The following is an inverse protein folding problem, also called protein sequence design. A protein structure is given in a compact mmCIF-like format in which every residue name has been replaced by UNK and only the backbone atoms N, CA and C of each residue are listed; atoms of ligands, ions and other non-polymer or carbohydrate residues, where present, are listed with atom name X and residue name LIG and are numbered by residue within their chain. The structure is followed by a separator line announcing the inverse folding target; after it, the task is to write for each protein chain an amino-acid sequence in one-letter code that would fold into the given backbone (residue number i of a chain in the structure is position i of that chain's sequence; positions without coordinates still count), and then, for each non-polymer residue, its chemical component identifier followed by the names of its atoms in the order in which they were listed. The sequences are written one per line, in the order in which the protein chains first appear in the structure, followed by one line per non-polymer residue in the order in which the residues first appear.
data_IF_954807528652
#
_entry.id   IF_954807528652
#
_cell.length_a   1.000
_cell.length_b   1.000
_cell.length_c   1.000
_cell.angle_alpha   90.00
_cell.angle_beta   90.00
_cell.angle_gamma   90.00
#
_symmetry.space_group_name_H-M   'P 1'
#
loop_
_entity.id
_entity.type
_entity.pdbx_description
1 polymer ?
#
# COMPACT_ATOMS: atom_id res chain seq x y z
N UNK A 1 -1.34 12.69 2.15
CA UNK A 1 -0.18 12.20 3.53
C UNK A 1 -0.99 11.02 3.50
N UNK A 2 0.18 9.53 3.81
CA UNK A 2 -0.29 8.26 4.11
C UNK A 2 -0.84 8.12 5.32
N UNK A 3 -2.14 7.77 5.40
CA UNK A 3 -2.81 7.65 6.86
C UNK A 3 -1.85 6.31 7.28
N UNK A 4 -1.50 6.50 8.88
CA UNK A 4 -1.20 5.21 9.34
C UNK A 4 -2.36 4.26 10.29
N UNK A 5 -3.11 4.86 9.64
CA UNK A 5 -4.26 4.01 10.52
C UNK A 5 -4.99 2.85 9.56
N UNK A 6 -5.50 1.43 10.48
CA UNK A 6 -5.62 0.27 9.92
C UNK A 6 -7.08 0.76 8.73
N UNK A 7 -7.22 0.33 7.61
CA UNK A 7 -8.25 0.66 6.82
C UNK A 7 -9.01 -0.61 6.03
N UNK A 8 -10.55 -0.91 6.62
CA UNK A 8 -10.90 -2.28 6.14
C UNK A 8 -10.90 -2.64 4.65
N UNK A 9 -10.73 -3.61 4.24
CA UNK A 9 -10.56 -4.28 2.90
C UNK A 9 -9.46 -3.93 1.98
N UNK A 10 -8.05 -3.41 2.92
CA UNK A 10 -6.56 -2.84 2.22
C UNK A 10 -5.81 -4.12 2.62
N UNK A 11 -4.78 -4.23 2.21
CA UNK A 11 -3.79 -4.99 2.10
C UNK A 11 -2.74 -4.88 3.06
N UNK A 12 -2.11 -5.75 3.68
CA UNK A 12 -1.22 -5.56 4.95
C UNK A 12 -0.05 -6.79 4.91
N UNK A 13 1.04 -6.77 5.32
CA UNK A 13 1.67 -7.82 5.73
C UNK A 13 1.90 -7.86 7.21
N UNK A 14 1.34 -9.31 7.49
CA UNK A 14 1.32 -9.94 9.12
C UNK A 14 2.37 -11.00 8.94
N UNK A 15 3.57 -10.75 9.93
CA UNK A 15 4.28 -12.00 9.79
C UNK A 15 4.96 -12.62 8.56
N UNK A 16 5.04 -11.70 7.42
CA UNK A 16 5.38 -12.10 6.26
C UNK A 16 4.69 -12.91 5.80
N UNK A 17 3.78 -12.83 5.44
CA UNK A 17 2.58 -13.04 4.90
C UNK A 17 1.22 -11.94 4.16
N UNK A 18 0.56 -12.31 3.35
CA UNK A 18 -0.38 -11.12 3.01
C UNK A 18 -1.61 -10.95 3.62
N UNK A 19 -2.10 -10.24 3.90
CA UNK A 19 -3.75 -10.48 4.83
C UNK A 19 -4.45 -9.16 4.61
N UNK A 20 -5.58 -9.44 4.70
CA UNK A 20 -6.58 -8.12 4.10
C UNK A 20 -7.39 -7.93 5.49
N UNK A 21 -7.58 -6.77 5.82
CA UNK A 21 -8.53 -6.48 7.03
C UNK A 21 -9.99 -6.82 6.78
N UNK A 22 -10.43 -7.50 7.34
CA UNK A 22 -11.72 -7.65 7.34
C UNK A 22 -12.87 -7.16 8.22
N UNK A 23 -12.95 -6.47 9.28
CA UNK A 23 -13.07 -5.68 10.18
C UNK A 23 -11.90 -5.41 11.13
N UNK A 24 -12.83 -3.99 12.01
CA UNK A 24 -12.29 -3.45 12.64
C UNK A 24 -13.25 -3.19 14.31
N UNK A 25 -12.83 -3.31 15.06
CA UNK A 25 -13.84 -3.00 16.65
C UNK A 25 -12.86 -2.53 17.36
N UNK A 26 -12.66 -1.24 17.34
CA UNK A 26 -12.36 -0.34 18.53
C UNK A 26 -12.31 -0.92 19.84
N UNK A 27 -13.96 -1.01 20.20
CA UNK A 27 -14.24 -1.18 21.22
C UNK A 27 -13.84 -2.47 22.06
N UNK A 28 -13.90 -3.45 21.41
CA UNK A 28 -13.25 -4.79 21.41
C UNK A 28 -11.60 -5.07 21.37
N UNK A 29 -10.66 -3.52 20.92
CA UNK A 29 -9.65 -3.52 20.57
C UNK A 29 -9.17 -4.80 19.82
N UNK A 30 -9.77 -5.17 19.07
CA UNK A 30 -9.45 -5.96 17.88
C UNK A 30 -9.57 -5.92 16.01
N UNK A 31 -9.11 -6.15 15.57
CA UNK A 31 -8.63 -5.80 14.33
C UNK A 31 -8.90 -7.61 13.53
N UNK A 32 -10.38 -7.98 12.67
CA UNK A 32 -10.30 -9.25 12.37
C UNK A 32 -9.55 -8.99 10.91
N UNK A 33 -8.46 -10.23 10.39
CA UNK A 33 -7.53 -10.31 9.46
C UNK A 33 -7.65 -11.42 8.72
N UNK A 34 -8.23 -11.25 7.18
CA UNK A 34 -7.99 -13.20 6.42
C UNK A 34 -6.40 -13.14 5.90
N UNK A 35 -6.19 -13.86 6.20
CA UNK A 35 -4.77 -14.81 5.98
C UNK A 35 -4.99 -14.75 4.87
N UNK A 36 -4.74 -14.78 3.21
CA UNK A 36 -5.06 -14.53 1.93
C UNK A 36 -4.47 -15.89 1.12
N UNK A 37 -3.45 -16.64 1.96
CA UNK A 37 -3.08 -18.25 1.62
C UNK A 37 -3.82 -19.01 2.06
N UNK A 38 -4.04 -18.93 3.15
CA UNK A 38 -4.95 -20.05 3.90
C UNK A 38 -6.52 -19.69 3.85
N UNK A 39 -7.13 -18.95 3.80
CA UNK A 39 -8.38 -18.26 4.20
C UNK A 39 -8.97 -17.75 5.44
N UNK A 40 -8.16 -18.15 6.15
CA UNK A 40 -8.61 -18.31 7.87
C UNK A 40 -8.75 -16.54 7.95
N UNK A 41 -9.28 -16.64 9.33
CA UNK A 41 -9.73 -15.03 9.72
C UNK A 41 -9.09 -15.34 11.45
N UNK A 42 -8.38 -14.26 11.59
CA UNK A 42 -7.72 -13.64 13.46
C UNK A 42 -7.80 -12.87 13.18
N UNK A 43 -7.58 -12.79 14.70
CA UNK A 43 -7.60 -11.38 15.35
C UNK A 43 -6.40 -11.02 16.19
N UNK A 44 -6.03 -9.64 15.88
CA UNK A 44 -4.85 -8.90 16.62
C UNK A 44 -5.53 -8.05 17.04
N UNK A 45 -4.82 -7.18 18.34
CA UNK A 45 -4.93 -6.00 18.80
C UNK A 45 -5.33 -4.69 18.46
N UNK A 46 -6.17 -4.07 18.13
CA UNK A 46 -5.92 -3.17 17.73
C UNK A 46 -4.94 -2.02 17.78
N UNK A 47 -4.49 -1.49 19.74
CA UNK A 47 -3.57 -1.06 20.04
C UNK A 47 -2.11 -1.18 19.34
N UNK A 48 -2.35 -2.74 18.67
CA UNK A 48 -0.81 -2.75 18.15
C UNK A 48 -0.50 -3.16 16.75
N UNK A 49 -1.54 -2.46 16.37
CA UNK A 49 -1.80 -2.51 14.67
C UNK A 49 -0.68 -2.12 14.22
N UNK A 50 -0.32 -0.60 14.45
CA UNK A 50 1.29 -0.05 13.45
C UNK A 50 2.03 -0.77 13.60
N UNK A 51 2.32 -1.89 14.75
CA UNK A 51 3.48 -2.22 15.42
C UNK A 51 3.92 -3.98 14.42
N UNK A 52 2.05 -4.48 14.53
CA UNK A 52 2.14 -6.20 13.50
C UNK A 52 1.92 -5.59 12.59
N UNK A 53 1.12 -4.86 11.66
CA UNK A 53 0.93 -4.81 10.49
C UNK A 53 1.41 -3.90 9.42
N UNK A 54 1.67 -3.94 8.73
CA UNK A 54 2.12 -2.99 8.02
C UNK A 54 1.28 -2.70 6.22
N UNK A 55 1.55 -1.48 5.87
CA UNK A 55 0.56 -1.41 4.50
C UNK A 55 0.60 -1.58 3.53
N UNK A 56 0.00 -2.24 2.35
CA UNK A 56 1.07 -2.70 1.30
C UNK A 56 -0.23 -1.78 0.22
N UNK A 57 0.25 -1.46 -0.83
CA UNK A 57 -0.45 -0.57 -1.74
C UNK A 57 -0.56 -1.13 -3.08
N UNK A 58 -1.55 -1.22 -3.98
CA UNK A 58 -1.77 -1.86 -5.05
C UNK A 58 -1.31 -1.06 -6.33
N UNK A 59 -0.98 -1.55 -7.42
CA UNK A 59 -0.82 -0.37 -7.85
C UNK A 59 -1.26 0.88 -8.70
N UNK A 60 -2.69 0.10 -8.46
CA UNK A 60 -3.86 1.14 -8.71
C UNK A 60 -4.17 2.30 -7.34
N UNK A 61 -3.51 2.11 -6.58
CA UNK A 61 -4.00 3.04 -5.29
C UNK A 61 -2.66 4.04 -5.08
N UNK A 62 -1.48 3.25 -5.46
CA UNK A 62 0.04 4.27 -6.03
C UNK A 62 -0.26 5.17 -7.14
N UNK A 63 -0.97 5.00 -8.06
CA UNK A 63 -1.38 5.43 -9.47
C UNK A 63 -2.02 6.87 -8.94
N UNK A 64 -2.73 6.03 -8.06
CA UNK A 64 -3.51 7.49 -7.38
C UNK A 64 -3.28 8.17 -6.87
N UNK A 65 -2.26 7.92 -5.70
CA UNK A 65 -1.26 8.98 -4.75
C UNK A 65 -0.57 9.76 -5.17
N UNK A 66 0.15 9.40 -6.54
CA UNK A 66 1.22 9.74 -6.95
C UNK A 66 0.56 10.45 -8.15
N UNK A 67 -0.78 10.74 -8.72
CA UNK A 67 -1.59 10.83 -9.76
C UNK A 67 -1.02 10.83 -11.08
N UNK A 68 -0.43 9.72 -11.56
CA UNK A 68 -0.24 9.36 -12.70
C UNK A 68 -0.96 8.03 -12.77
N UNK A 69 -0.95 7.98 -14.46
CA UNK A 69 -1.69 6.90 -14.75
C UNK A 69 -0.92 5.21 -14.35
N UNK A 70 -1.30 3.94 -14.31
CA UNK A 70 -0.76 2.73 -13.91
C UNK A 70 0.08 2.80 -15.11
N UNK A 71 -0.12 2.86 -16.24
CA UNK A 71 0.81 2.64 -17.56
C UNK A 71 2.32 3.80 -17.58
N UNK A 72 2.23 4.66 -16.87
CA UNK A 72 3.22 5.28 -16.58
C UNK A 72 4.14 5.26 -15.31
N UNK A 73 3.44 4.56 -14.45
CA UNK A 73 4.65 3.37 -13.43
C UNK A 73 5.33 2.50 -13.88
N UNK A 74 4.36 1.85 -15.01
CA UNK A 74 5.15 0.60 -15.60
C UNK A 74 6.29 1.03 -16.18
N UNK A 75 5.95 2.04 -17.01
CA UNK A 75 7.19 2.64 -17.84
C UNK A 75 8.08 3.02 -17.34
N UNK A 76 8.25 3.64 -16.26
CA UNK A 76 9.28 4.13 -15.28
C UNK A 76 9.86 2.76 -14.44
N UNK A 77 9.17 2.29 -14.09
CA UNK A 77 9.54 0.40 -13.38
C UNK A 77 10.47 0.07 -14.45
N UNK A 78 10.57 -0.20 -15.77
CA UNK A 78 10.95 -0.92 -16.78
C UNK A 78 12.56 0.26 -17.37
N UNK A 79 12.32 1.46 -16.83
CA UNK A 79 13.57 1.93 -16.80
C UNK A 79 14.43 2.29 -15.57
N UNK A 80 14.41 1.47 -14.67
CA UNK A 80 14.47 0.80 -13.22
C UNK A 80 14.42 2.88 -12.47
N UNK A 81 13.69 3.32 -12.87
CA UNK A 81 13.55 5.04 -12.24
C UNK A 81 12.17 4.98 -10.96
N UNK A 82 11.89 3.60 -10.47
CA UNK A 82 11.43 3.60 -9.26
C UNK A 82 11.03 2.42 -9.21
N UNK A 83 10.77 2.16 -7.77
CA UNK A 83 10.75 0.53 -7.41
C UNK A 83 9.82 -0.31 -8.07
N UNK A 84 10.27 -1.24 -8.20
CA UNK A 84 9.52 -2.64 -9.08
C UNK A 84 8.70 -2.86 -8.05
N UNK A 85 7.16 -3.42 -8.51
CA UNK A 85 6.53 -3.74 -7.49
C UNK A 85 5.96 -4.99 -7.86
N UNK A 86 5.76 -5.38 -6.00
CA UNK A 86 6.47 -7.42 -6.34
C UNK A 86 5.05 -7.78 -6.31
N UNK A 87 4.86 -9.11 -6.83
CA UNK A 87 3.99 -9.83 -7.06
C UNK A 87 3.39 -10.88 -5.70
N UNK A 88 1.83 -10.55 -5.46
CA UNK A 88 1.62 -11.15 -3.87
C UNK A 88 2.26 -13.11 -4.08
N UNK A 89 2.39 -13.69 -5.44
CA UNK A 89 2.85 -14.82 -5.48
C UNK A 89 1.69 -15.94 -5.40
N UNK A 90 2.29 -17.14 -5.65
CA UNK A 90 1.03 -18.65 -6.44
C UNK A 90 0.33 -19.10 -5.44
N UNK A 91 0.98 -18.35 -3.77
CA UNK A 91 0.16 -19.05 -2.96
C UNK A 91 -1.05 -18.01 -2.37
N UNK A 92 -1.18 -17.18 -2.86
CA UNK A 92 -2.29 -15.93 -2.76
C UNK A 92 -3.50 -16.21 -3.89
N UNK A 93 -3.93 -17.43 -3.98
CA UNK A 93 -5.03 -17.40 -4.54
C UNK A 93 -6.65 -16.52 -5.18
N UNK A 94 -6.19 -16.03 -6.15
CA UNK A 94 -7.35 -15.06 -6.89
C UNK A 94 -6.77 -13.49 -6.61
N UNK A 95 -5.25 -13.65 -6.14
CA UNK A 95 -4.60 -12.70 -6.14
C UNK A 95 -3.12 -12.77 -6.67
N UNK A 96 -2.95 -13.71 -7.20
CA UNK A 96 -1.19 -14.46 -7.72
C UNK A 96 -0.55 -13.22 -8.63
N UNK A 97 -1.53 -12.66 -9.50
CA UNK A 97 -0.92 -11.77 -10.36
C UNK A 97 -1.30 -10.23 -9.85
N UNK A 98 -1.89 -10.10 -8.89
CA UNK A 98 -1.42 -9.06 -8.06
C UNK A 98 -0.10 -8.80 -7.75
N UNK A 99 -0.24 -7.22 -7.77
CA UNK A 99 1.37 -6.45 -7.23
C UNK A 99 1.15 -5.16 -6.13
N UNK A 100 1.87 -5.32 -5.60
CA UNK A 100 2.04 -4.23 -4.71
C UNK A 100 3.45 -3.58 -4.88
N UNK A 101 3.09 -2.29 -3.34
CA UNK A 101 4.21 -1.82 -3.29
C UNK A 101 3.93 -1.63 -1.55
N UNK A 102 5.50 -1.52 -0.71
CA UNK A 102 5.09 -1.40 0.19
C UNK A 102 5.37 0.59 0.58
N UNK A 103 5.05 0.44 2.09
CA UNK A 103 5.27 2.01 2.44
C UNK A 103 6.06 2.63 2.14
N UNK A 104 6.90 2.27 2.15
CA UNK A 104 8.68 2.96 1.96
C UNK A 104 9.16 3.10 0.57
N UNK A 105 8.65 2.56 -0.06
CA UNK A 105 8.54 2.49 -1.14
C UNK A 105 7.53 3.60 -2.44
N UNK A 106 6.64 3.84 -1.26
CA UNK A 106 5.51 4.43 -1.78
C UNK A 106 6.15 5.94 -1.85
N UNK A 107 6.68 6.37 -0.42
CA UNK A 107 7.11 7.57 -0.62
C UNK A 107 8.64 7.81 -1.22
N UNK A 108 8.88 6.88 -1.82
CA UNK A 108 10.31 7.39 -2.73
C UNK A 108 9.56 7.52 -3.80
N UNK A 109 8.38 6.82 -4.53
CA UNK A 109 7.45 7.26 -5.49
C UNK A 109 6.82 8.23 -5.31
N UNK A 110 6.48 9.03 -4.44
CA UNK A 110 6.29 10.51 -4.05
C UNK A 110 7.38 11.57 -4.04
N UNK A 111 8.26 11.14 -3.38
CA UNK A 111 9.22 12.26 -4.06
C UNK A 111 9.85 12.31 -5.41
N UNK A 112 9.89 10.84 -5.81
CA UNK A 112 10.27 10.71 -7.21
C UNK A 112 9.59 11.87 -8.56
N UNK A 113 8.27 11.82 -8.16
CA UNK A 113 6.96 12.53 -9.23
C UNK A 113 7.05 14.02 -8.38
N UNK A 114 7.33 14.16 -7.13
CA UNK A 114 7.52 15.86 -7.17
C UNK A 114 8.42 16.07 -7.50
N UNK A 115 9.61 15.52 -7.26
CA UNK A 115 10.87 16.65 -8.43
C UNK A 115 10.48 16.67 -10.00
N UNK A 116 9.73 15.88 -10.53
CA UNK A 116 9.65 15.84 -11.48
C UNK A 116 8.17 16.93 -11.71
N UNK A 117 7.20 16.85 -11.34
CA UNK A 117 6.15 17.82 -11.73
C UNK A 117 6.99 19.31 -11.50
N UNK A 118 6.00 19.59 -12.43
CA UNK A 118 6.31 21.08 -13.18
C UNK A 118 5.32 21.88 -12.67
N UNK A 119 4.94 22.87 -11.58
CA UNK A 119 4.36 23.57 -10.61
C UNK A 119 2.84 22.86 -10.70
N UNK A 120 3.07 21.25 -10.37
CA UNK A 120 1.91 20.65 -9.66
C UNK A 120 2.23 19.54 -8.98
N UNK A 121 2.68 20.02 -7.57
CA UNK A 121 3.05 18.89 -6.94
C UNK A 121 2.11 18.15 -6.20
N UNK A 122 2.41 16.64 -6.14
CA UNK A 122 1.36 15.43 -5.92
C UNK A 122 0.87 16.23 -4.35
N UNK A 123 -0.56 15.92 -4.03
CA UNK A 123 -1.31 16.50 -2.93
C UNK A 123 -1.04 16.10 -1.63
N UNK A 124 -0.03 15.14 -1.73
CA UNK A 124 0.30 14.69 -0.39
C UNK A 124 1.42 15.24 0.13
N UNK A 125 2.09 15.54 -0.64
CA UNK A 125 3.14 16.33 -0.20
C UNK A 125 2.85 17.81 0.13
N UNK A 126 1.93 18.29 0.79
CA UNK A 126 0.88 18.99 1.40
C UNK A 126 1.27 20.48 1.15
N UNK A 127 1.76 20.83 0.67
CA UNK A 127 2.35 22.91 0.76
C UNK A 127 1.85 23.05 -0.17
N UNK A 128 1.06 22.32 -1.41
CA UNK A 128 1.06 23.07 -2.45
C UNK A 128 1.95 24.03 -3.54
N UNK A 129 3.20 24.10 -3.12
CA UNK A 129 4.54 24.98 -3.36
C UNK A 129 4.37 24.37 -5.46
N UNK A 130 4.75 25.43 -5.75
CA UNK A 130 4.68 25.27 -7.25
C UNK A 130 6.04 25.52 -7.48
N UNK A 131 6.57 25.02 -8.42
CA UNK A 131 7.85 25.22 -8.86
C UNK A 131 8.19 25.82 -9.96
#
# INVERSE_FOLDING_TARGET
MISKKPITNKFYKYAGNIVKIKKISKGKNKIYIEQLDSKNIIDIPYEQSEILITRLYTVGEVAKIVERRPDTLRKYERKNLIPSASKFGDEYSGYSSWRYYDESEVYEMIEFFNQRTQGRPIVQSGNGVSN
#
